data_IF_458093555089
#
_entry.id   IF_458093555089
#
_cell.length_a   1.000
_cell.length_b   1.000
_cell.length_c   1.000
_cell.angle_alpha   90.00
_cell.angle_beta   90.00
_cell.angle_gamma   90.00
#
_symmetry.space_group_name_H-M   'P 1'
#
loop_
_entity.id
_entity.type
_entity.pdbx_description
1 polymer ?
#
# COMPACT_ATOMS: atom_id res chain seq x y z
N UNK A 1 23.99 22.76 -4.55
CA UNK A 1 22.87 23.09 -4.68
C UNK A 1 22.01 22.62 -3.47
N UNK A 2 21.45 24.07 -2.59
CA UNK A 2 20.56 23.68 -1.29
C UNK A 2 19.71 22.27 -1.86
N UNK A 3 19.80 21.35 -1.04
CA UNK A 3 18.75 20.19 -1.15
C UNK A 3 17.51 20.83 -0.80
N UNK A 4 16.39 20.87 -1.49
CA UNK A 4 15.01 21.27 -1.38
C UNK A 4 14.66 20.41 -0.10
N UNK A 5 14.31 20.66 1.11
CA UNK A 5 13.72 20.14 2.48
C UNK A 5 12.10 20.08 1.97
N UNK A 6 11.97 18.83 2.02
CA UNK A 6 10.01 18.74 2.36
C UNK A 6 9.92 17.66 2.93
N UNK A 7 7.93 18.56 3.15
CA UNK A 7 7.64 17.64 4.91
C UNK A 7 6.80 16.13 4.01
N UNK A 8 6.64 15.49 4.73
CA UNK A 8 6.36 13.90 4.41
C UNK A 8 4.80 13.83 4.85
N UNK A 9 3.34 13.40 4.66
CA UNK A 9 2.28 13.07 5.12
C UNK A 9 1.98 11.94 4.94
N UNK A 10 1.94 10.81 5.71
CA UNK A 10 1.14 9.53 5.35
C UNK A 10 0.20 9.20 6.17
N UNK A 11 -0.68 9.10 5.65
CA UNK A 11 -2.34 8.96 6.31
C UNK A 11 -2.70 7.00 6.22
N UNK A 12 -2.14 6.70 7.40
CA UNK A 12 -2.33 5.06 7.70
C UNK A 12 -3.36 4.48 8.66
N UNK A 13 -4.55 6.12 9.07
CA UNK A 13 -5.84 5.49 9.53
C UNK A 13 -7.00 4.63 8.80
N UNK A 14 -6.55 3.75 7.78
CA UNK A 14 -7.55 3.39 7.14
C UNK A 14 -7.75 1.79 7.96
N UNK A 15 -9.10 1.16 7.78
CA UNK A 15 -9.55 -0.02 8.63
C UNK A 15 -9.06 -1.02 7.61
N UNK A 16 -8.92 -0.93 6.58
CA UNK A 16 -8.74 -2.37 5.62
C UNK A 16 -9.50 -3.24 5.39
N UNK A 17 -10.71 -3.28 5.43
CA UNK A 17 -11.83 -3.92 5.42
C UNK A 17 -12.35 -4.84 4.65
N UNK A 18 -11.35 -4.30 3.16
CA UNK A 18 -11.35 -5.57 2.26
C UNK A 18 -10.83 -6.59 2.53
N UNK A 19 -9.80 -6.26 3.25
CA UNK A 19 -8.40 -7.48 3.59
C UNK A 19 -8.68 -8.42 4.95
N UNK A 20 -10.15 -8.00 5.39
CA UNK A 20 -10.23 -8.81 6.66
C UNK A 20 -10.29 -10.26 6.10
N UNK A 21 -10.24 -11.40 7.19
CA UNK A 21 -9.88 -11.40 8.98
C UNK A 21 -8.03 -10.57 8.54
N UNK A 22 -7.47 -10.47 7.93
CA UNK A 22 -6.14 -10.17 8.21
C UNK A 22 -5.59 -8.94 9.12
N UNK A 23 -6.81 -8.18 8.23
CA UNK A 23 -6.72 -6.49 9.46
C UNK A 23 -7.37 -6.19 10.20
N UNK A 24 -8.18 -7.53 10.90
CA UNK A 24 -8.67 -7.57 12.68
C UNK A 24 -7.69 -7.16 13.68
N UNK A 25 -6.55 -7.52 13.53
CA UNK A 25 -5.29 -7.45 14.55
C UNK A 25 -4.25 -6.87 14.21
N UNK A 26 -4.08 -6.34 12.93
CA UNK A 26 -3.08 -5.67 12.43
C UNK A 26 -3.54 -5.05 11.27
N UNK A 27 -2.59 -3.59 11.39
CA UNK A 27 -3.40 -2.65 10.42
C UNK A 27 -2.63 -2.81 9.07
N UNK A 28 -3.37 -2.03 8.48
CA UNK A 28 -3.55 -2.21 6.58
C UNK A 28 -2.07 -2.25 6.14
N UNK A 29 -1.29 -1.12 6.33
CA UNK A 29 -0.47 -0.67 5.90
C UNK A 29 1.33 -1.85 7.04
N UNK A 30 0.66 -2.43 7.95
CA UNK A 30 1.64 -3.60 8.25
C UNK A 30 1.67 -4.97 7.78
N UNK A 31 0.71 -5.44 6.83
CA UNK A 31 0.94 -6.47 6.11
C UNK A 31 1.87 -6.67 5.51
N UNK A 32 2.12 -7.64 5.38
CA UNK A 32 3.69 -8.19 4.43
C UNK A 32 3.44 -8.25 3.21
N UNK A 33 4.44 -7.86 2.30
CA UNK A 33 4.83 -8.01 0.86
C UNK A 33 6.31 -8.40 0.90
N UNK A 34 6.86 -9.46 -0.09
CA UNK A 34 8.13 -9.50 -0.57
C UNK A 34 8.94 -9.08 0.91
N UNK A 35 8.54 -9.68 2.29
CA UNK A 35 9.59 -9.79 2.93
C UNK A 35 9.30 -8.82 3.89
N UNK A 36 8.54 -7.59 4.04
CA UNK A 36 8.62 -6.36 4.18
C UNK A 36 7.18 -6.04 4.53
N UNK A 37 6.96 -5.07 5.99
CA UNK A 37 5.41 -4.52 5.82
C UNK A 37 5.41 -3.32 4.80
N UNK A 38 4.05 -3.22 4.28
CA UNK A 38 3.78 -2.44 3.00
C UNK A 38 4.43 -1.04 3.15
N UNK A 39 4.58 -0.51 4.78
CA UNK A 39 4.94 1.05 5.25
C UNK A 39 6.38 0.95 4.92
N UNK A 40 7.38 -0.22 5.41
CA UNK A 40 8.69 -0.53 5.09
C UNK A 40 9.00 -0.48 3.70
N UNK A 41 8.33 -0.62 2.98
CA UNK A 41 8.93 -0.12 1.43
C UNK A 41 8.32 0.98 1.07
N UNK A 42 7.18 1.58 2.07
CA UNK A 42 7.05 2.97 1.45
C UNK A 42 8.51 3.74 2.23
N UNK A 43 8.64 3.94 3.52
CA UNK A 43 9.86 4.54 4.34
C UNK A 43 11.07 4.22 3.75
N UNK A 44 11.30 3.30 2.91
CA UNK A 44 12.79 2.72 2.47
C UNK A 44 12.79 3.44 0.94
N UNK A 45 11.96 3.59 0.38
CA UNK A 45 11.72 4.41 -0.88
C UNK A 45 11.89 5.77 -0.31
N UNK A 46 12.02 6.15 0.86
CA UNK A 46 11.55 7.31 0.81
C UNK A 46 12.89 8.41 1.87
N UNK A 47 14.33 7.38 1.50
CA UNK A 47 15.50 7.23 2.32
C UNK A 47 16.57 8.40 2.34
N UNK A 48 16.59 8.51 0.69
CA UNK A 48 17.25 9.08 -0.09
C UNK A 48 16.50 11.24 0.11
N UNK A 49 15.72 11.53 0.87
CA UNK A 49 14.87 12.86 0.20
C UNK A 49 15.56 13.14 1.79
N UNK A 50 15.62 14.69 1.46
CA UNK A 50 16.00 15.23 2.60
C UNK A 50 14.74 16.08 3.11
N UNK A 51 14.23 15.54 4.39
CA UNK A 51 12.91 15.61 4.96
C UNK A 51 12.90 16.46 6.02
N UNK A 52 12.23 17.68 6.35
CA UNK A 52 12.00 18.98 7.28
C UNK A 52 11.01 18.24 8.31
N UNK A 53 9.55 17.41 7.87
CA UNK A 53 9.13 16.69 9.15
C UNK A 53 8.82 15.42 8.23
N UNK A 54 8.33 14.42 8.94
CA UNK A 54 7.59 13.27 8.75
C UNK A 54 6.27 13.45 9.71
N UNK A 55 5.11 13.16 9.07
CA UNK A 55 4.05 13.24 9.72
C UNK A 55 3.75 11.70 10.04
N UNK A 56 2.83 10.76 10.37
CA UNK A 56 2.36 9.81 10.38
C UNK A 56 0.58 9.61 10.60
N UNK A 57 -0.29 10.12 10.05
CA UNK A 57 -1.59 9.69 10.40
C UNK A 57 -2.26 8.53 10.99
N UNK A 58 -2.52 8.87 12.58
CA UNK A 58 -2.77 7.18 12.88
C UNK A 58 -4.16 7.45 12.84
N UNK A 59 -4.41 5.54 12.76
CA UNK A 59 -5.91 5.37 13.40
C UNK A 59 -6.39 4.35 14.72
N UNK A 60 -6.85 3.68 14.27
CA UNK A 60 -6.99 2.53 15.80
C UNK A 60 -6.20 1.70 16.06
N UNK A 61 -5.44 1.65 15.13
CA UNK A 61 -4.25 0.36 15.64
C UNK A 61 -2.64 1.36 15.77
N UNK A 62 -2.98 2.29 16.60
CA UNK A 62 -1.46 3.49 16.27
C UNK A 62 -0.55 2.67 17.01
N UNK A 63 -0.40 2.42 18.28
CA UNK A 63 0.83 1.62 19.09
C UNK A 63 1.30 0.63 17.78
N UNK A 64 0.60 -0.34 16.97
CA UNK A 64 1.61 -1.18 16.45
C UNK A 64 2.07 -0.67 15.41
N UNK A 65 1.86 0.68 14.88
CA UNK A 65 2.37 1.59 13.46
C UNK A 65 3.82 2.27 13.99
N UNK A 66 3.19 2.82 15.94
CA UNK A 66 4.28 3.34 16.15
C UNK A 66 5.77 2.87 16.61
N UNK A 67 5.37 1.46 17.08
CA UNK A 67 6.02 0.38 17.48
C UNK A 67 7.02 0.11 16.24
N UNK A 68 6.58 -0.07 14.79
CA UNK A 68 7.37 -0.41 13.29
C UNK A 68 7.98 0.69 13.35
N UNK A 69 7.56 2.05 13.46
CA UNK A 69 7.85 2.98 12.98
C UNK A 69 9.26 3.38 13.51
N UNK A 70 9.65 3.59 15.33
CA UNK A 70 10.46 3.39 15.95
C UNK A 70 11.66 2.65 15.85
N UNK A 71 11.28 1.44 15.19
CA UNK A 71 13.08 0.54 14.27
C UNK A 71 13.24 1.21 13.39
N UNK A 72 12.96 2.93 12.61
CA UNK A 72 13.73 3.29 11.63
C UNK A 72 14.67 4.41 12.37
N UNK A 73 15.84 4.92 11.94
CA UNK A 73 16.76 5.83 12.46
C UNK A 73 16.11 7.25 11.75
N UNK A 74 15.18 7.86 12.31
CA UNK A 74 14.37 9.39 12.04
C UNK A 74 13.38 9.39 13.02
N UNK A 75 12.94 10.25 13.28
CA UNK A 75 12.13 11.09 13.82
C UNK A 75 10.50 10.97 13.11
N UNK A 76 9.12 10.78 14.00
CA UNK A 76 8.28 10.87 13.42
C UNK A 76 6.95 11.60 13.94
N UNK A 77 6.70 12.39 13.55
CA UNK A 77 5.48 12.90 14.31
C UNK A 77 4.12 12.28 14.33
N UNK A 78 3.81 12.38 15.14
CA UNK A 78 2.29 11.25 15.01
C UNK A 78 0.84 12.31 15.43
N UNK A 79 0.05 11.95 14.59
CA UNK A 79 -1.17 13.09 14.29
C UNK A 79 -2.09 11.14 14.73
N UNK A 80 -3.11 11.57 15.69
CA UNK A 80 -4.62 10.64 15.81
C UNK A 80 -5.68 11.20 14.97
N UNK A 81 -5.87 10.58 13.68
CA UNK A 81 -7.07 10.31 13.41
C UNK A 81 -8.30 9.61 13.87
N UNK A 82 -8.94 10.57 15.45
CA UNK A 82 -9.88 9.96 16.31
C UNK A 82 -10.94 9.06 15.56
N UNK A 83 -11.94 10.59 14.49
CA UNK A 83 -12.86 10.23 13.55
C UNK A 83 -12.63 10.25 12.03
N UNK A 84 -13.12 9.04 11.55
CA UNK A 84 -12.60 8.75 9.90
C UNK A 84 -13.81 9.72 9.17
N UNK A 85 -13.39 10.43 9.15
CA UNK A 85 -14.06 11.63 8.41
C UNK A 85 -13.45 11.71 6.57
N UNK A 86 -12.53 10.67 6.33
CA UNK A 86 -11.98 11.07 5.14
C UNK A 86 -10.57 11.24 4.90
N UNK A 87 -10.26 11.15 3.60
CA UNK A 87 -8.93 11.33 3.20
C UNK A 87 -8.15 12.82 3.16
N UNK A 88 -9.03 13.66 3.04
CA UNK A 88 -9.25 15.06 3.01
C UNK A 88 -8.58 15.64 4.35
N UNK A 89 -9.45 15.46 5.34
CA UNK A 89 -9.73 15.39 6.49
C UNK A 89 -8.25 14.67 7.09
N UNK A 90 -7.89 13.65 7.15
CA UNK A 90 -6.72 13.18 7.42
C UNK A 90 -5.51 13.89 6.95
N UNK A 91 -5.27 14.45 5.83
CA UNK A 91 -4.20 15.41 5.66
C UNK A 91 -4.32 16.51 5.98
N UNK A 92 -5.62 16.95 6.35
CA UNK A 92 -6.11 18.39 6.95
C UNK A 92 -4.89 18.23 8.23
N UNK A 93 -5.47 17.11 9.25
CA UNK A 93 -4.65 17.05 10.17
C UNK A 93 -3.06 16.72 10.65
N UNK A 94 -2.36 16.18 9.67
CA UNK A 94 -1.19 15.58 9.07
C UNK A 94 -0.61 17.05 8.88
N UNK A 95 -1.59 18.16 8.24
CA UNK A 95 -0.73 19.00 7.62
C UNK A 95 -0.92 20.37 8.81
N UNK A 96 -1.42 20.25 9.88
CA UNK A 96 -1.52 21.08 10.85
C UNK A 96 0.14 21.57 11.04
N UNK A 97 0.33 23.04 11.25
CA UNK A 97 1.66 23.64 11.89
C UNK A 97 2.92 23.33 10.73
N UNK A 98 2.16 22.79 9.57
CA UNK A 98 2.80 22.49 8.84
C UNK A 98 2.86 23.83 7.02
N UNK A 99 4.31 24.00 6.58
CA UNK A 99 4.08 24.88 5.46
C UNK A 99 5.39 24.64 4.86
N UNK A 100 5.02 25.21 2.91
CA UNK A 100 5.78 24.92 2.31
C UNK A 100 5.67 23.32 1.55
N UNK A 101 6.75 22.86 0.83
CA UNK A 101 6.99 21.87 0.28
C UNK A 101 6.40 20.82 0.85
N UNK A 102 5.63 19.86 0.59
CA UNK A 102 5.02 18.49 0.64
C UNK A 102 4.74 17.34 0.10
N UNK A 103 5.38 16.23 0.14
CA UNK A 103 4.67 14.75 -0.28
C UNK A 103 3.92 13.62 0.90
N UNK A 104 2.88 14.23 0.12
CA UNK A 104 1.90 13.49 1.03
C UNK A 104 1.57 11.84 -0.15
N UNK A 105 1.80 10.83 0.57
CA UNK A 105 1.55 9.63 0.19
C UNK A 105 0.42 8.42 0.87
N UNK A 106 -0.16 7.65 0.34
CA UNK A 106 -1.38 6.80 1.19
C UNK A 106 -0.16 5.62 1.56
N UNK A 107 -0.40 5.10 3.09
CA UNK A 107 0.13 4.23 3.48
C UNK A 107 -0.26 2.84 3.10
N UNK A 108 -1.13 2.51 1.97
CA UNK A 108 -1.44 1.50 1.73
C UNK A 108 -0.97 1.54 0.14
N UNK A 109 0.12 2.31 -0.24
CA UNK A 109 0.43 2.00 -1.94
C UNK A 109 2.03 1.84 -1.81
N UNK A 110 2.32 0.79 -2.73
CA UNK A 110 3.45 1.32 -3.29
C UNK A 110 3.55 1.74 -4.78
N UNK A 111 4.79 2.68 -4.43
CA UNK A 111 4.75 3.58 -6.03
C UNK A 111 6.49 3.38 -6.10
N UNK A 112 6.90 3.20 -7.23
CA UNK A 112 8.25 3.23 -7.84
C UNK A 112 8.33 3.95 -8.36
N UNK A 113 9.07 5.08 -7.88
CA UNK A 113 9.58 6.31 -8.16
C UNK A 113 10.45 7.15 -7.73
N UNK A 114 10.98 7.81 -8.56
CA UNK A 114 12.23 8.82 -8.39
C UNK A 114 11.03 10.14 -7.63
N UNK A 115 10.90 9.84 -6.18
CA UNK A 115 10.64 10.87 -5.50
C UNK A 115 11.07 12.12 -5.22
N UNK A 116 12.93 12.06 -5.35
CA UNK A 116 12.91 13.92 -6.12
C UNK A 116 12.72 14.48 -7.04
N UNK A 117 12.25 13.65 -7.80
CA UNK A 117 12.09 14.72 -9.10
C UNK A 117 10.34 15.18 -8.81
N UNK A 118 10.05 14.87 -7.73
CA UNK A 118 8.46 15.42 -7.18
C UNK A 118 9.24 16.53 -6.40
N UNK A 119 10.00 16.74 -5.14
CA UNK A 119 9.98 17.71 -4.57
C UNK A 119 10.68 19.10 -4.73
N UNK A 120 11.10 18.83 -5.97
CA UNK A 120 11.90 20.61 -7.03
C UNK A 120 10.78 21.00 -7.76
N UNK A 121 9.74 20.33 -8.38
CA UNK A 121 8.75 20.71 -8.83
C UNK A 121 8.45 22.24 -8.37
N UNK A 122 7.80 23.09 -9.46
CA UNK A 122 7.43 24.66 -9.65
C UNK A 122 5.35 24.54 -9.25
N UNK A 123 4.94 23.37 -9.69
CA UNK A 123 3.64 23.42 -9.31
C UNK A 123 3.27 22.14 -8.67
N UNK A 124 2.06 22.39 -7.96
CA UNK A 124 1.36 21.23 -7.23
C UNK A 124 1.26 20.32 -8.23
N UNK A 125 1.54 18.65 -8.14
CA UNK A 125 2.03 17.29 -9.17
C UNK A 125 0.97 16.40 -8.68
N UNK A 126 0.33 15.71 -9.10
CA UNK A 126 -0.56 14.68 -8.92
C UNK A 126 -0.01 13.61 -9.60
N UNK A 127 0.78 12.55 -9.22
CA UNK A 127 0.98 11.09 -9.65
C UNK A 127 -0.30 10.36 -10.31
N UNK A 128 -0.10 9.81 -11.39
CA UNK A 128 -1.95 9.68 -12.09
C UNK A 128 -1.04 8.07 -13.02
N UNK A 129 -2.37 7.03 -13.07
CA UNK A 129 -2.18 5.89 -13.98
C UNK A 129 -3.60 5.68 -14.99
N UNK A 130 -3.08 5.34 -15.90
CA UNK A 130 -4.00 4.91 -16.60
C UNK A 130 -4.82 3.89 -16.12
N UNK A 131 -6.24 3.57 -15.75
CA UNK A 131 -6.72 2.19 -14.96
C UNK A 131 -8.37 1.85 -15.75
N UNK A 132 -8.47 0.80 -15.94
CA UNK A 132 -9.50 -0.11 -16.68
C UNK A 132 -10.84 0.50 -15.73
N UNK A 133 -10.95 0.24 -14.42
CA UNK A 133 -11.83 0.92 -14.04
C UNK A 133 -12.24 2.15 -13.37
N UNK A 134 -12.25 3.27 -13.87
CA UNK A 134 -12.03 4.67 -13.30
C UNK A 134 -12.80 5.16 -12.11
N UNK A 135 -13.83 4.51 -11.97
CA UNK A 135 -14.84 4.48 -10.92
C UNK A 135 -14.66 4.27 -9.40
N UNK A 136 -13.78 3.84 -9.25
CA UNK A 136 -12.68 3.28 -7.71
C UNK A 136 -12.18 4.24 -7.06
N UNK A 137 -11.75 5.20 -8.34
CA UNK A 137 -10.71 6.41 -8.13
C UNK A 137 -10.79 7.74 -8.31
N UNK A 138 -10.28 9.31 -7.55
CA UNK A 138 -10.58 10.19 -8.00
C UNK A 138 -9.66 10.65 -9.38
N UNK A 139 -10.48 11.20 -9.85
CA UNK A 139 -9.88 11.07 -11.51
C UNK A 139 -9.83 12.33 -12.28
N UNK A 140 -8.79 12.05 -12.94
CA UNK A 140 -8.04 13.51 -13.70
C UNK A 140 -8.63 13.52 -15.00
N UNK A 141 -9.31 14.80 -15.69
CA UNK A 141 -8.89 15.20 -17.00
C UNK A 141 -7.54 16.04 -16.97
N UNK A 142 -7.35 16.22 -18.08
CA UNK A 142 -6.01 17.10 -18.51
C UNK A 142 -5.98 17.77 -19.55
N UNK A 143 -5.52 18.61 -19.82
CA UNK A 143 -5.05 19.41 -21.46
C UNK A 143 -3.02 19.14 -21.57
N UNK A 144 -2.63 18.71 -21.63
CA UNK A 144 -1.53 18.56 -22.30
C UNK A 144 -1.07 17.56 -20.63
N UNK A 145 -0.50 18.18 -20.01
CA UNK A 145 0.53 17.85 -18.37
C UNK A 145 -0.49 18.31 -17.19
N UNK A 146 -1.64 19.33 -18.04
CA UNK A 146 -1.96 20.60 -17.02
C UNK A 146 -3.34 20.21 -16.77
N UNK A 147 -3.61 19.90 -15.33
CA UNK A 147 -4.92 19.48 -14.65
C UNK A 147 -6.21 20.55 -15.11
N UNK A 148 -7.54 20.07 -15.59
CA UNK A 148 -8.46 21.14 -16.10
C UNK A 148 -9.97 20.38 -14.92
N UNK A 149 -9.62 19.04 -14.67
CA UNK A 149 -10.94 19.07 -13.95
C UNK A 149 -10.44 17.92 -13.34
N UNK A 150 -10.83 18.05 -11.62
CA UNK A 150 -10.70 17.00 -10.69
C UNK A 150 -12.50 15.89 -10.45
N UNK A 151 -12.47 14.76 -10.28
CA UNK A 151 -13.70 14.19 -9.64
C UNK A 151 -13.23 13.24 -8.77
N UNK A 152 -14.10 12.98 -7.60
CA UNK A 152 -13.94 11.63 -6.79
C UNK A 152 -14.76 10.75 -7.39
N UNK A 153 -14.18 9.68 -7.35
CA UNK A 153 -15.35 8.45 -8.01
C UNK A 153 -16.41 8.61 -8.95
N UNK A 154 -16.11 9.01 -9.78
CA UNK A 154 -17.35 9.26 -10.82
C UNK A 154 -18.21 8.22 -11.29
N UNK A 155 -19.24 8.70 -11.36
CA UNK A 155 -20.67 7.51 -11.80
C UNK A 155 -20.29 7.36 -13.66
N UNK A 156 -20.30 8.35 -13.97
CA UNK A 156 -19.93 8.71 -15.15
C UNK A 156 -18.30 9.33 -16.12
N UNK A 157 -17.41 8.47 -15.41
CA UNK A 157 -15.84 9.27 -15.91
C UNK A 157 -15.86 9.25 -17.23
N UNK A 158 -14.97 10.40 -17.55
CA UNK A 158 -14.70 11.44 -19.00
C UNK A 158 -13.50 11.29 -19.04
N UNK A 159 -12.56 10.43 -17.67
CA UNK A 159 -11.00 9.80 -18.22
C UNK A 159 -10.74 8.92 -17.66
N UNK A 160 -9.30 8.15 -17.77
CA UNK A 160 -8.89 6.50 -17.52
C UNK A 160 -8.15 7.16 -16.09
N UNK A 161 -7.62 8.27 -16.04
CA UNK A 161 -6.54 8.83 -16.11
C UNK A 161 -7.05 8.63 -14.13
N UNK A 162 -6.55 7.88 -13.09
CA UNK A 162 -6.51 7.85 -11.82
C UNK A 162 -5.38 8.36 -10.81
N UNK A 163 -5.69 9.13 -9.81
CA UNK A 163 -4.65 9.47 -8.95
C UNK A 163 -3.97 8.51 -8.47
N UNK A 164 -2.75 7.88 -7.94
CA UNK A 164 -2.25 6.88 -7.67
C UNK A 164 -2.01 6.94 -6.12
N UNK A 165 -2.96 7.79 -5.14
CA UNK A 165 -1.91 8.22 -3.84
C UNK A 165 -0.46 8.86 -3.55
N UNK A 166 -0.50 9.41 -4.40
CA UNK A 166 1.21 10.44 -4.05
C UNK A 166 0.51 11.65 -4.89
N UNK A 167 0.88 12.50 -3.78
CA UNK A 167 0.74 14.41 -4.11
C UNK A 167 2.07 15.11 -3.43
N UNK A 168 2.40 15.84 -4.60
CA UNK A 168 2.93 17.19 -4.13
C UNK A 168 2.88 18.04 -4.12
N UNK A 169 2.69 18.83 -2.65
CA UNK A 169 2.02 20.59 -2.97
C UNK A 169 3.25 21.16 -2.89
N UNK A 170 2.75 22.26 -3.40
CA UNK A 170 4.08 23.69 -3.23
C UNK A 170 4.20 24.14 -1.29
N UNK A 171 2.93 24.18 -1.14
CA UNK A 171 2.55 24.53 0.31
C UNK A 171 1.19 23.77 0.32
N UNK A 172 1.59 22.93 1.77
CA UNK A 172 0.43 21.83 2.46
C UNK A 172 -0.47 22.93 2.93
N UNK A 173 -0.13 24.33 3.47
CA UNK A 173 -0.76 24.80 4.12
C UNK A 173 -2.68 25.50 3.42
N UNK A 174 -1.98 26.00 1.83
CA UNK A 174 -3.27 25.88 0.97
C UNK A 174 -4.28 24.43 1.11
N UNK A 175 -3.67 23.38 1.07
CA UNK A 175 -4.43 22.28 0.89
C UNK A 175 -5.11 22.52 2.17
N UNK A 176 -4.45 22.22 3.52
CA UNK A 176 -5.13 22.88 4.93
C UNK A 176 -6.57 23.39 4.75
N UNK A 177 -5.97 24.53 4.22
CA UNK A 177 -7.32 25.96 3.66
C UNK A 177 -8.42 25.20 3.25
N UNK A 178 -7.93 24.42 2.12
CA UNK A 178 -9.03 23.75 0.83
C UNK A 178 -9.95 23.01 1.51
N UNK A 179 -9.33 21.78 2.54
CA UNK A 179 -9.93 21.05 3.35
C UNK A 179 -10.41 22.00 4.61
N UNK A 180 -10.40 22.99 5.05
CA UNK A 180 -11.35 23.43 5.95
C UNK A 180 -13.07 24.00 5.74
N UNK A 181 -12.22 24.32 4.19
CA UNK A 181 -13.50 25.09 3.36
C UNK A 181 -14.30 23.81 3.08
N UNK A 182 -14.16 22.91 2.39
CA UNK A 182 -14.98 21.85 2.13
C UNK A 182 -15.82 21.30 3.68
N UNK A 183 -14.93 21.00 4.39
CA UNK A 183 -15.22 20.73 5.98
C UNK A 183 -16.50 21.80 6.72
N UNK A 184 -16.44 23.09 6.07
CA UNK A 184 -17.27 24.17 6.94
C UNK A 184 -18.20 24.18 5.89
N UNK A 185 -18.48 23.52 4.72
CA UNK A 185 -19.27 24.05 3.53
C UNK A 185 -20.46 22.39 3.65
N UNK A 186 -19.48 21.40 4.27
CA UNK A 186 -19.92 20.07 4.32
C UNK A 186 -20.23 19.21 2.92
N UNK A 187 -19.23 19.65 2.63
CA UNK A 187 -19.05 19.24 1.13
C UNK A 187 -18.87 17.60 0.98
N UNK A 188 -19.35 16.88 0.81
CA UNK A 188 -18.81 14.76 1.13
C UNK A 188 -18.90 14.41 -0.33
N UNK A 189 -18.08 13.59 -0.37
CA UNK A 189 -18.35 12.18 -1.63
C UNK A 189 -18.19 11.37 -0.66
N UNK A 190 -19.39 10.40 -1.23
CA UNK A 190 -19.55 8.96 -0.28
C UNK A 190 -19.67 9.19 1.21
N UNK A 191 -20.03 10.11 2.11
CA UNK A 191 -20.24 10.29 3.38
C UNK A 191 -18.58 10.91 3.96
N UNK A 192 -17.93 11.50 3.00
CA UNK A 192 -16.29 11.30 3.62
C UNK A 192 -16.42 12.73 2.80
N UNK A 193 -15.27 13.32 3.87
CA UNK A 193 -14.16 14.60 2.91
C UNK A 193 -12.85 14.23 2.29
N UNK A 194 -13.32 14.16 1.01
CA UNK A 194 -12.13 13.34 -0.35
C UNK A 194 -11.45 14.64 -0.59
N UNK A 195 -10.17 13.74 -0.39
CA UNK A 195 -9.02 15.15 -0.54
C UNK A 195 -9.10 15.14 -2.15
N UNK A 196 -9.72 14.80 -2.89
CA UNK A 196 -9.68 15.47 -4.87
C UNK A 196 -11.03 16.54 -4.83
N UNK A 197 -11.81 16.69 -3.91
CA UNK A 197 -12.74 17.56 -3.87
C UNK A 197 -12.20 19.07 -2.93
N UNK A 198 -11.27 18.50 -2.06
CA UNK A 198 -10.62 19.83 -1.86
C UNK A 198 -9.58 20.49 -3.02
N UNK A 199 -8.76 19.18 -3.48
CA UNK A 199 -8.14 19.77 -4.71
C UNK A 199 -8.62 20.58 -5.91
N UNK A 200 -10.27 19.62 -6.04
CA UNK A 200 -10.80 20.43 -7.28
C UNK A 200 -11.51 21.66 -6.81
N UNK A 201 -11.50 22.39 -5.20
CA UNK A 201 -11.58 23.74 -5.15
C UNK A 201 -10.62 24.10 -5.24
N UNK A 202 -9.37 24.24 -5.19
CA UNK A 202 -8.41 24.24 -5.24
C UNK A 202 -8.13 25.18 -6.77
N UNK A 203 -8.46 24.22 -7.34
CA UNK A 203 -8.14 24.35 -9.01
C UNK A 203 -9.40 25.40 -9.66
N UNK A 204 -10.69 25.69 -9.31
CA UNK A 204 -11.29 26.34 -9.40
C UNK A 204 -10.79 27.46 -9.02
N UNK A 205 -10.32 27.75 -8.01
CA UNK A 205 -9.87 29.11 -7.28
C UNK A 205 -8.56 29.73 -8.25
N UNK A 206 -7.98 28.75 -9.26
CA UNK A 206 -6.78 29.12 -9.91
C UNK A 206 -5.71 28.47 -9.73
N UNK A 207 -5.19 27.96 -8.80
CA UNK A 207 -4.49 27.19 -8.52
C UNK A 207 -4.23 25.67 -9.49
N UNK A 208 -2.69 26.05 -9.63
CA UNK A 208 -2.54 24.84 -10.63
C UNK A 208 -2.00 23.46 -10.17
N UNK A 209 -2.47 22.70 -11.35
CA UNK A 209 -1.95 21.04 -11.19
C UNK A 209 -1.08 20.20 -12.26
N UNK A 210 -0.42 19.64 -11.94
CA UNK A 210 0.08 19.05 -13.19
C UNK A 210 -0.14 17.51 -12.96
N UNK A 211 0.69 16.59 -13.86
CA UNK A 211 0.04 15.18 -13.78
C UNK A 211 1.78 14.84 -13.75
N UNK A 212 2.26 13.40 -12.77
CA UNK A 212 2.97 12.84 -13.34
C UNK A 212 2.73 11.73 -13.95
N UNK A 213 2.50 10.74 -15.16
CA UNK A 213 2.27 8.84 -15.11
C UNK A 213 3.14 8.36 -14.09
N UNK A 214 2.45 7.24 -13.49
CA UNK A 214 3.21 6.45 -12.96
C UNK A 214 3.08 4.61 -13.87
N UNK A 215 4.04 4.45 -13.45
CA UNK A 215 4.37 3.06 -14.77
C UNK A 215 4.25 1.65 -13.37
N UNK A 216 4.98 1.85 -12.40
CA UNK A 216 4.68 1.05 -11.18
C UNK A 216 3.59 0.96 -10.17
N UNK A 217 2.91 0.86 -10.06
CA UNK A 217 1.93 1.65 -8.61
C UNK A 217 1.28 -0.02 -8.20
N UNK A 218 1.54 -0.09 -7.24
CA UNK A 218 1.03 -1.32 -6.53
C UNK A 218 0.02 -0.99 -4.95
N UNK A 219 -1.24 -1.13 -5.70
CA UNK A 219 -2.69 -0.80 -4.81
C UNK A 219 -2.49 -2.30 -3.64
N UNK A 220 -2.32 -2.35 -2.53
CA UNK A 220 -2.25 -3.27 -1.70
C UNK A 220 -3.92 -3.16 -1.11
N UNK A 221 -5.04 -2.95 -1.74
CA UNK A 221 -6.20 -2.44 -0.89
C UNK A 221 -7.10 -4.35 -0.97
N UNK A 222 -6.94 -5.01 -1.75
CA UNK A 222 -7.44 -6.51 -1.47
C UNK A 222 -6.59 -7.55 -1.65
N UNK A 223 -7.02 -8.48 -1.42
CA UNK A 223 -6.24 -9.65 -0.87
C UNK A 223 -5.49 -10.12 -2.42
N UNK A 224 -6.14 -10.25 -3.41
CA UNK A 224 -5.82 -10.32 -4.59
C UNK A 224 -4.42 -9.23 -5.44
N UNK A 225 -4.65 -7.75 -4.81
CA UNK A 225 -3.74 -7.21 -5.15
C UNK A 225 -2.44 -7.26 -4.63
N UNK A 226 -2.64 -7.87 -3.03
CA UNK A 226 -1.52 -7.91 -2.48
C UNK A 226 -0.62 -9.27 -3.07
N UNK A 227 -1.53 -10.46 -3.42
CA UNK A 227 -0.45 -11.15 -4.00
C UNK A 227 0.30 -10.59 -5.50
N UNK A 228 -0.88 -9.86 -6.09
CA UNK A 228 0.20 -9.53 -7.34
C UNK A 228 1.18 -8.26 -6.98
N UNK A 229 1.12 -7.66 -6.08
CA UNK A 229 2.17 -6.55 -5.04
C UNK A 229 3.66 -7.89 -5.09
N UNK A 230 3.26 -8.32 -3.91
CA UNK A 230 3.85 -9.73 -3.92
C UNK A 230 4.94 -10.32 -5.10
N UNK A 231 4.18 -10.66 -6.33
CA UNK A 231 4.90 -11.01 -7.34
C UNK A 231 6.35 -10.24 -8.21
N UNK A 232 5.31 -8.84 -7.91
CA UNK A 232 6.19 -7.85 -8.86
C UNK A 232 7.63 -7.67 -7.71
N UNK A 233 7.21 -7.22 -6.78
CA UNK A 233 8.05 -6.93 -6.07
C UNK A 233 9.12 -8.19 -5.33
N UNK A 234 9.10 -9.17 -5.51
CA UNK A 234 9.95 -10.28 -5.34
C UNK A 234 10.88 -10.59 -6.55
N UNK A 235 10.35 -9.99 -7.38
CA UNK A 235 11.51 -9.78 -9.10
C UNK A 235 12.50 -9.04 -8.58
N UNK A 236 12.77 -8.12 -7.30
CA UNK A 236 13.88 -7.30 -7.02
C UNK A 236 14.51 -7.65 -5.43
N UNK A 237 13.12 -8.25 -4.71
CA UNK A 237 13.47 -8.15 -3.37
C UNK A 237 13.92 -9.63 -3.13
N UNK A 238 14.26 -10.87 -4.27
CA UNK A 238 14.26 -12.33 -3.83
C UNK A 238 15.50 -12.51 -3.04
N UNK A 239 14.84 -13.25 -2.12
CA UNK A 239 16.06 -13.40 -0.84
C UNK A 239 15.55 -15.23 -0.71
N UNK A 240 16.61 -16.06 -0.31
CA UNK A 240 16.39 -17.52 0.36
C UNK A 240 18.18 -17.93 0.78
N UNK A 241 18.35 -18.62 1.55
CA UNK A 241 19.22 -19.67 1.94
C UNK A 241 18.53 -20.81 1.37
N UNK A 242 19.56 -21.91 0.58
CA UNK A 242 19.32 -23.20 0.64
C UNK A 242 18.62 -23.97 1.40
N UNK A 243 17.94 -25.02 1.45
CA UNK A 243 17.32 -25.74 2.09
C UNK A 243 17.36 -27.19 1.86
N UNK A 244 17.94 -28.07 3.16
CA UNK A 244 18.19 -29.52 2.43
C UNK A 244 16.99 -30.32 2.17
N UNK A 245 16.48 -31.63 1.47
CA UNK A 245 15.26 -32.42 1.03
C UNK A 245 13.93 -30.90 0.65
N UNK A 246 14.26 -29.96 0.31
CA UNK A 246 13.49 -29.09 -0.09
C UNK A 246 14.13 -28.05 -1.71
N UNK A 247 12.71 -27.78 -2.55
CA UNK A 247 12.81 -27.53 -3.70
C UNK A 247 12.12 -25.97 -4.22
N UNK A 248 13.21 -25.05 -3.83
CA UNK A 248 13.27 -23.73 -4.00
C UNK A 248 12.67 -22.53 -5.25
N UNK A 249 12.05 -22.63 -5.49
CA UNK A 249 11.56 -22.19 -7.06
C UNK A 249 11.39 -20.60 -6.98
N UNK A 250 12.39 -20.01 -7.15
CA UNK A 250 12.58 -18.13 -7.66
C UNK A 250 11.38 -17.71 -8.34
N UNK A 251 10.86 -16.41 -8.62
CA UNK A 251 11.52 -15.26 -7.05
C UNK A 251 10.63 -15.71 -5.47
N UNK A 252 11.30 -15.77 -4.77
CA UNK A 252 11.28 -16.14 -3.19
C UNK A 252 11.52 -15.12 -2.29
N UNK A 253 11.37 -14.70 -1.39
CA UNK A 253 11.34 -14.07 -0.30
C UNK A 253 10.95 -15.08 1.12
N UNK A 254 12.31 -15.82 1.69
CA UNK A 254 12.17 -16.51 2.85
C UNK A 254 13.00 -16.29 3.86
N UNK A 255 12.64 -15.71 5.11
CA UNK A 255 13.43 -15.13 6.31
C UNK A 255 13.73 -16.39 7.18
N UNK A 256 15.49 -15.90 7.59
CA UNK A 256 15.97 -17.14 7.92
C UNK A 256 16.08 -17.77 8.52
N UNK A 257 14.93 -17.17 9.80
CA UNK A 257 14.64 -18.37 10.87
C UNK A 257 13.15 -19.30 10.05
N UNK A 258 12.29 -19.01 9.29
CA UNK A 258 11.91 -19.91 8.53
C UNK A 258 12.30 -21.39 8.70
N UNK A 259 11.36 -22.32 9.05
CA UNK A 259 11.81 -23.60 8.68
C UNK A 259 11.28 -24.45 7.40
N UNK A 260 11.81 -25.01 6.73
CA UNK A 260 11.29 -25.69 5.19
C UNK A 260 11.98 -27.11 5.40
N UNK A 261 11.04 -27.96 5.49
CA UNK A 261 11.57 -29.58 5.28
C UNK A 261 10.05 -30.28 4.28
N UNK A 262 11.07 -31.01 3.33
CA UNK A 262 10.09 -32.04 2.55
C UNK A 262 9.23 -31.10 1.55
N UNK A 263 9.53 -30.13 0.73
CA UNK A 263 8.04 -29.06 0.40
C UNK A 263 9.10 -28.40 -0.89
N UNK A 264 8.08 -27.94 -1.68
CA UNK A 264 8.21 -27.35 -2.61
C UNK A 264 7.61 -25.77 -2.62
N UNK A 265 8.46 -24.41 -2.46
CA UNK A 265 8.20 -22.93 -2.04
C UNK A 265 8.68 -22.40 -3.60
N UNK A 266 7.28 -21.74 -3.80
CA UNK A 266 7.81 -20.82 -5.03
C UNK A 266 7.02 -21.63 -6.24
N UNK A 267 6.96 -20.62 -7.82
CA UNK A 267 7.58 -19.49 -7.09
C UNK A 267 6.82 -18.18 -6.67
N UNK A 268 7.48 -17.02 -6.53
CA UNK A 268 6.43 -16.05 -5.98
C UNK A 268 5.54 -16.28 -4.67
N UNK A 269 6.61 -16.56 -3.78
CA UNK A 269 6.13 -16.58 -2.18
C UNK A 269 7.03 -15.81 -1.51
N UNK A 270 6.22 -15.15 -0.37
CA UNK A 270 7.11 -14.73 0.45
C UNK A 270 6.90 -15.44 1.65
N UNK A 271 7.38 -16.01 2.92
CA UNK A 271 8.17 -16.46 3.83
C UNK A 271 8.63 -15.88 5.02
N UNK A 272 7.73 -15.54 5.89
CA UNK A 272 7.85 -14.91 7.34
C UNK A 272 8.65 -15.48 7.97
N UNK A 273 8.86 -14.68 9.34
CA UNK A 273 9.89 -15.02 10.47
C UNK A 273 9.54 -15.97 11.21
N UNK A 274 9.79 -17.33 11.64
CA UNK A 274 9.60 -18.23 12.34
C UNK A 274 8.76 -19.23 11.55
N UNK A 275 8.33 -19.35 10.32
CA UNK A 275 7.27 -19.79 9.63
C UNK A 275 7.92 -20.90 9.23
N UNK A 276 6.98 -22.67 9.43
CA UNK A 276 7.22 -23.38 9.62
C UNK A 276 6.44 -24.47 8.33
N UNK A 277 7.17 -24.94 7.53
CA UNK A 277 6.10 -25.76 6.17
C UNK A 277 6.56 -27.14 6.29
N UNK A 278 6.22 -28.21 6.14
CA UNK A 278 6.70 -29.47 5.59
C UNK A 278 5.49 -30.49 4.84
N UNK A 279 6.03 -31.19 4.16
CA UNK A 279 5.21 -32.12 3.57
C UNK A 279 4.36 -31.08 2.23
N UNK A 280 4.26 -29.75 1.71
CA UNK A 280 3.91 -29.24 1.19
C UNK A 280 4.12 -28.41 -0.05
N UNK A 281 3.17 -27.66 -0.64
CA UNK A 281 3.58 -27.41 -2.04
C UNK A 281 3.05 -25.91 -1.79
N UNK A 282 3.78 -25.07 -1.74
CA UNK A 282 3.43 -23.29 -1.83
C UNK A 282 3.99 -22.78 -3.15
N UNK A 283 3.16 -21.90 -3.60
CA UNK A 283 2.98 -21.02 -5.03
C UNK A 283 1.87 -20.04 -4.82
N UNK A 284 2.86 -19.10 -5.48
CA UNK A 284 2.11 -17.19 -5.67
C UNK A 284 1.24 -17.12 -4.12
N UNK A 285 1.79 -16.70 -3.11
CA UNK A 285 1.19 -16.92 -1.94
C UNK A 285 2.44 -16.24 -0.93
N UNK A 286 1.55 -15.74 0.42
CA UNK A 286 2.07 -15.14 1.76
C UNK A 286 1.86 -15.85 2.94
N UNK A 287 2.82 -16.21 3.47
CA UNK A 287 2.87 -16.92 4.78
C UNK A 287 3.55 -15.72 5.98
N UNK A 288 2.55 -15.31 6.85
CA UNK A 288 2.89 -14.16 7.52
C UNK A 288 3.97 -15.19 8.99
N UNK A 289 4.82 -13.93 9.89
CA UNK A 289 5.27 -14.78 10.44
C UNK A 289 4.79 -15.98 11.74
N UNK A 290 5.27 -16.74 11.83
CA UNK A 290 4.69 -17.59 12.42
C UNK A 290 3.94 -18.63 12.31
N UNK A 291 3.82 -18.46 11.19
CA UNK A 291 2.78 -19.42 10.52
C UNK A 291 2.64 -20.84 9.99
N UNK A 292 2.53 -21.62 10.22
CA UNK A 292 2.29 -23.28 10.54
C UNK A 292 1.54 -23.94 8.78
N UNK A 293 2.44 -24.38 7.76
CA UNK A 293 1.68 -25.37 6.87
C UNK A 293 2.27 -26.93 6.64
N UNK A 294 1.47 -27.44 7.06
CA UNK A 294 1.49 -28.92 7.04
C UNK A 294 0.65 -29.45 6.06
N UNK A 295 1.42 -30.57 5.07
CA UNK A 295 0.84 -31.27 4.39
C UNK A 295 -0.42 -31.11 3.12
N UNK A 296 0.12 -29.88 2.66
CA UNK A 296 -0.68 -29.07 2.21
C UNK A 296 -0.51 -28.68 0.70
N UNK A 297 -1.49 -28.20 -0.14
CA UNK A 297 -1.23 -27.88 -1.65
C UNK A 297 -2.36 -25.71 -1.29
N UNK A 298 -0.76 -24.98 -1.38
CA UNK A 298 -1.22 -23.73 -1.52
C UNK A 298 -0.87 -23.08 -2.63
N UNK A 299 -2.07 -22.20 -3.24
CA UNK A 299 -1.71 -21.35 -4.09
C UNK A 299 -2.43 -20.14 -4.03
N UNK A 300 -1.95 -19.01 -4.38
CA UNK A 300 -2.36 -17.85 -4.18
C UNK A 300 -3.51 -17.34 -3.05
N UNK A 301 -2.74 -18.19 -1.58
CA UNK A 301 -3.02 -18.00 -0.50
C UNK A 301 -2.28 -16.86 0.50
N UNK A 302 -2.91 -16.10 1.63
CA UNK A 302 -3.05 -15.22 2.44
C UNK A 302 -2.91 -16.09 3.24
N UNK A 303 -1.50 -16.76 4.40
CA UNK A 303 -1.79 -17.24 5.75
C UNK A 303 -1.31 -16.43 6.73
N UNK A 304 -2.13 -16.15 8.01
CA UNK A 304 -1.92 -14.89 8.73
C UNK A 304 -0.71 -15.48 10.13
N UNK A 305 -0.63 -14.54 10.22
CA UNK A 305 0.45 -14.64 11.31
C UNK A 305 -0.06 -15.58 12.53
N UNK A 306 0.97 -16.59 12.84
CA UNK A 306 0.82 -17.79 13.75
C UNK A 306 -0.54 -18.59 13.11
N UNK A 307 -0.91 -18.25 12.20
CA UNK A 307 -2.13 -19.48 11.78
C UNK A 307 -1.24 -20.41 11.44
N UNK A 308 -2.35 -21.59 11.41
CA UNK A 308 -2.33 -23.21 10.84
C UNK A 308 -3.04 -23.72 9.71
N UNK A 309 -2.26 -23.79 9.00
CA UNK A 309 -2.71 -25.02 7.78
C UNK A 309 -2.50 -26.37 7.99
N UNK A 310 -3.18 -27.25 7.67
CA UNK A 310 -3.38 -29.01 8.19
C UNK A 310 -4.00 -29.27 6.67
N UNK A 311 -3.43 -30.16 6.51
CA UNK A 311 -4.32 -31.30 5.41
C UNK A 311 -4.28 -32.50 5.63
N UNK A 312 -5.01 -33.20 5.43
CA UNK A 312 -4.81 -34.84 5.44
C UNK A 312 -4.73 -35.40 4.06
N UNK A 313 -3.90 -36.54 3.98
CA UNK A 313 -3.65 -37.17 2.90
C UNK A 313 -5.25 -37.98 2.42
N UNK A 314 -5.55 -37.80 1.35
CA UNK A 314 -6.85 -39.13 1.31
C UNK A 314 -6.52 -40.17 0.29
N UNK A 315 -6.99 -41.14 0.86
CA UNK A 315 -6.78 -42.69 0.47
C UNK A 315 -7.77 -42.80 -0.35
N UNK A 316 -7.30 -43.05 -1.96
CA UNK A 316 -8.48 -43.37 -3.03
C UNK A 316 -8.03 -44.67 -3.70
N UNK A 317 -9.41 -45.23 -4.03
CA UNK A 317 -9.35 -46.20 -4.88
C UNK A 317 -9.88 -46.25 -5.97
N UNK A 318 -9.38 -46.08 -7.13
CA UNK A 318 -10.22 -45.86 -8.28
C UNK A 318 -9.81 -46.48 -9.35
N UNK A 319 -11.05 -46.79 -10.41
CA UNK A 319 -10.97 -47.72 -11.28
C UNK A 319 -10.49 -46.98 -12.98
N UNK A 320 -10.35 -47.95 -13.71
CA UNK A 320 -10.15 -47.27 -14.90
C UNK A 320 -11.40 -46.36 -15.53
N UNK A 321 -10.53 -45.28 -15.91
CA UNK A 321 -11.22 -44.22 -16.65
C UNK A 321 -12.23 -43.20 -15.71
N UNK A 322 -11.74 -43.65 -14.21
CA UNK A 322 -12.77 -42.23 -13.69
C UNK A 322 -12.13 -41.08 -13.21
N UNK A 323 -12.94 -40.05 -13.28
CA UNK A 323 -12.48 -38.93 -13.13
C UNK A 323 -12.95 -38.58 -11.54
N UNK A 324 -11.56 -38.01 -10.84
CA UNK A 324 -12.08 -37.10 -9.45
C UNK A 324 -11.89 -35.93 -9.44
N UNK A 325 -12.72 -35.23 -9.10
CA UNK A 325 -12.28 -34.02 -8.72
C UNK A 325 -12.71 -33.01 -7.61
N UNK A 326 -12.15 -32.29 -7.08
CA UNK A 326 -11.97 -31.32 -5.79
C UNK A 326 -12.36 -30.06 -6.09
N UNK A 327 -13.33 -29.31 -5.42
CA UNK A 327 -13.50 -28.14 -5.83
C UNK A 327 -12.31 -27.05 -4.82
#
# INVERSE_FOLDING_TARGET
MLSLQVNIIIPVAGEGTRLRPHTHAVPKSLLYVAGKPILGHILDSLQDLDISNFVIVLGAKADAIIDFCNRYPRDFKYVLQEKRLGLGHAIHLGAQDLEGPTLALLGDTIIDVDYKSFAGSKSNVLAVKEVADPKRFGIVEVKGDDVVRLEEKPKDPKSNLAIVGLYYFRDVARVAKAVDYIMQEDIKTRNEYQLTDALRYMLDKGEKFKIVKIENWYDCGTAASLIDTNRHLLKKTHHYKKREKSIILSPVYIADSATITESIVGPNVSVGEDVVISNSIVKDSILNNGAKVENALLVESIIGTKASVKSGYKRLSVSDSSVVEYP
#
